data_IF_134002130710
#
_entry.id   IF_134002130710
#
_cell.length_a   1.000
_cell.length_b   1.000
_cell.length_c   1.000
_cell.angle_alpha   90.00
_cell.angle_beta   90.00
_cell.angle_gamma   90.00
#
_symmetry.space_group_name_H-M   'P 1'
#
loop_
_entity.id
_entity.type
_entity.pdbx_description
1 polymer ?
#
# COMPACT_ATOMS: atom_id res chain seq x y z
N UNK A 1 16.08 3.40 1.87
CA UNK A 1 15.74 2.76 1.31
C UNK A 1 14.78 1.35 2.09
N UNK A 2 13.51 1.46 2.39
CA UNK A 2 12.44 0.82 3.58
C UNK A 2 12.27 -0.04 2.72
N UNK A 3 12.37 -1.37 3.37
CA UNK A 3 11.53 -2.46 2.58
C UNK A 3 10.03 -2.20 3.82
N UNK A 4 8.96 -2.25 2.82
CA UNK A 4 7.46 -2.80 3.70
C UNK A 4 7.38 -4.04 3.65
N UNK A 5 7.78 -5.01 4.71
CA UNK A 5 7.31 -6.18 4.68
C UNK A 5 5.74 -6.46 5.21
N UNK A 6 5.02 -7.16 4.32
CA UNK A 6 3.17 -7.11 4.58
C UNK A 6 3.34 -8.63 4.87
N UNK A 7 4.06 -9.11 5.88
CA UNK A 7 3.58 -10.73 6.39
C UNK A 7 2.69 -10.17 7.88
N UNK A 8 1.22 -10.44 7.98
CA UNK A 8 0.59 -10.58 8.38
C UNK A 8 0.17 -9.71 9.29
N UNK A 9 -0.91 -8.81 8.89
CA UNK A 9 -1.56 -7.51 9.83
C UNK A 9 -1.35 -6.00 9.73
N UNK A 10 -2.46 -5.59 9.47
CA UNK A 10 -2.12 -4.24 9.03
C UNK A 10 -1.64 -3.27 9.53
N UNK A 11 -0.44 -3.60 9.39
CA UNK A 11 0.74 -2.63 10.43
C UNK A 11 2.01 -2.01 9.39
N UNK A 12 1.86 -1.06 8.97
CA UNK A 12 3.31 -0.16 8.00
C UNK A 12 4.41 -0.31 8.86
N UNK A 13 4.79 -1.45 9.30
CA UNK A 13 6.40 -1.56 9.71
C UNK A 13 7.28 -1.16 9.00
N UNK A 14 8.13 0.11 9.14
CA UNK A 14 9.03 0.45 8.25
C UNK A 14 10.53 -0.25 8.57
N UNK A 15 11.04 -1.22 7.88
CA UNK A 15 12.20 -2.03 8.44
C UNK A 15 13.95 -1.62 7.48
N UNK A 16 14.56 -1.30 8.36
CA UNK A 16 16.09 -0.83 8.04
C UNK A 16 16.59 -2.25 6.64
N UNK A 17 17.18 -2.02 5.47
CA UNK A 17 17.84 -2.84 5.00
C UNK A 17 18.25 -4.00 5.48
N UNK A 18 19.03 -3.55 6.64
CA UNK A 18 20.29 -4.56 7.75
C UNK A 18 19.44 -5.08 9.14
N UNK A 19 17.85 -4.52 9.02
CA UNK A 19 17.46 -5.26 10.06
C UNK A 19 17.74 -3.89 11.97
N UNK A 20 19.11 -3.41 11.02
CA UNK A 20 19.08 -2.40 12.29
C UNK A 20 18.60 -0.99 12.13
N UNK A 21 17.74 -0.47 13.33
CA UNK A 21 17.76 0.62 12.86
C UNK A 21 18.64 1.75 12.34
N UNK A 22 18.24 3.23 11.66
CA UNK A 22 18.99 4.32 11.16
C UNK A 22 18.76 5.46 12.02
N UNK A 23 19.76 5.82 13.21
CA UNK A 23 19.70 6.69 14.12
C UNK A 23 21.17 7.54 14.04
N UNK A 24 20.97 8.56 13.80
CA UNK A 24 21.92 9.78 13.89
C UNK A 24 21.52 10.86 13.09
N UNK A 25 23.03 12.11 12.82
CA UNK A 25 22.98 12.78 11.78
C UNK A 25 23.00 12.27 10.00
N UNK A 26 22.05 13.22 9.62
CA UNK A 26 22.58 13.04 7.76
C UNK A 26 23.25 14.08 7.68
N UNK A 27 22.80 15.54 7.32
CA UNK A 27 23.33 16.30 6.93
C UNK A 27 23.13 17.66 8.17
N UNK A 28 23.76 18.63 8.04
CA UNK A 28 24.33 19.65 8.67
C UNK A 28 23.76 19.62 10.13
N UNK A 29 22.57 19.92 10.73
CA UNK A 29 21.88 19.93 11.80
C UNK A 29 20.67 19.18 11.75
N UNK A 30 19.96 18.12 11.01
CA UNK A 30 19.59 17.24 10.22
C UNK A 30 19.33 16.27 11.28
N UNK A 31 18.61 15.28 11.85
CA UNK A 31 19.02 13.95 12.35
C UNK A 31 17.39 12.98 12.06
N UNK A 32 18.51 11.62 11.76
CA UNK A 32 16.95 11.00 11.90
C UNK A 32 17.18 9.52 12.86
N UNK A 33 15.85 9.13 12.64
CA UNK A 33 15.49 8.17 14.06
C UNK A 33 14.68 7.08 13.42
N UNK A 34 15.01 6.12 12.80
CA UNK A 34 14.22 5.47 11.66
C UNK A 34 14.24 4.18 10.96
N UNK A 35 13.47 2.93 10.44
CA UNK A 35 13.15 1.41 10.49
C UNK A 35 13.44 0.87 11.97
N UNK A 36 12.59 1.07 12.99
CA UNK A 36 12.09 0.67 14.19
C UNK A 36 11.72 -0.98 14.24
N UNK A 37 11.17 -1.09 12.86
CA UNK A 37 10.48 -2.66 12.83
C UNK A 37 10.10 -3.00 13.71
N UNK A 38 9.25 -2.12 14.54
CA UNK A 38 7.84 -2.62 15.50
C UNK A 38 8.73 -2.31 16.64
N UNK A 39 9.53 -2.57 16.96
CA UNK A 39 10.59 -2.56 17.89
C UNK A 39 10.32 -1.05 18.98
N UNK A 40 9.84 -0.11 18.84
CA UNK A 40 9.49 1.23 18.88
C UNK A 40 10.63 1.42 20.60
N UNK A 41 10.04 0.75 21.72
CA UNK A 41 10.08 0.79 22.48
C UNK A 41 11.64 0.46 23.04
N UNK A 42 12.40 -0.36 22.57
CA UNK A 42 13.94 -0.76 22.79
C UNK A 42 14.95 0.66 22.35
N UNK A 43 14.45 0.43 21.02
CA UNK A 43 15.22 1.72 20.05
C UNK A 43 14.69 2.90 20.47
N UNK A 44 13.93 3.32 21.22
CA UNK A 44 13.75 4.83 21.35
C UNK A 44 14.72 5.19 22.29
N UNK A 45 15.03 5.04 23.00
CA UNK A 45 15.87 4.73 24.10
C UNK A 45 16.86 4.73 23.79
N UNK A 46 17.65 4.09 23.06
CA UNK A 46 18.85 4.44 22.09
C UNK A 46 18.84 5.28 21.44
N UNK A 47 18.14 5.32 20.38
CA UNK A 47 17.73 6.76 19.52
C UNK A 47 17.85 8.09 20.46
N UNK A 48 17.12 8.10 21.44
CA UNK A 48 17.51 9.32 22.28
C UNK A 48 18.91 10.16 22.76
N UNK A 49 19.71 8.54 23.43
CA UNK A 49 21.03 8.50 23.30
C UNK A 49 21.91 9.01 22.41
N UNK A 50 22.02 8.63 21.46
CA UNK A 50 22.42 8.29 20.09
C UNK A 50 22.38 9.97 19.62
N UNK A 51 21.13 10.59 19.44
CA UNK A 51 20.88 11.83 19.18
C UNK A 51 21.37 12.95 20.09
N UNK A 52 21.25 12.62 21.81
CA UNK A 52 21.79 13.36 22.33
C UNK A 52 23.06 13.58 22.47
N UNK A 53 23.96 12.73 22.28
CA UNK A 53 25.40 12.64 21.93
C UNK A 53 26.04 13.15 20.49
N UNK A 54 24.89 12.99 19.74
CA UNK A 54 25.47 13.61 18.74
C UNK A 54 24.93 14.99 18.35
N UNK A 55 24.31 15.80 19.29
CA UNK A 55 23.95 17.36 19.15
C UNK A 55 24.88 18.16 20.39
N UNK A 56 25.29 17.05 21.26
CA UNK A 56 26.40 17.72 21.90
C UNK A 56 27.93 17.42 21.41
N UNK A 57 28.07 17.11 20.17
CA UNK A 57 28.94 16.60 19.22
C UNK A 57 30.27 15.41 20.02
N UNK A 58 29.62 14.93 20.33
CA UNK A 58 30.21 13.31 21.95
C UNK A 58 29.76 12.21 21.10
N UNK A 59 30.02 11.89 19.93
CA UNK A 59 29.87 10.46 19.73
C UNK A 59 30.07 9.49 20.55
N UNK A 60 29.45 8.17 20.54
CA UNK A 60 30.27 7.14 21.15
C UNK A 60 30.55 6.23 20.30
N UNK A 61 31.22 5.28 20.29
CA UNK A 61 31.54 3.95 19.99
C UNK A 61 30.08 3.05 18.82
N UNK A 62 29.33 3.30 19.71
CA UNK A 62 28.04 2.59 19.25
C UNK A 62 27.29 3.25 18.44
N UNK A 63 27.73 4.48 17.95
CA UNK A 63 26.68 5.25 17.03
C UNK A 63 26.98 4.72 15.27
N UNK A 64 28.27 4.53 15.52
CA UNK A 64 28.56 4.34 14.00
C UNK A 64 27.27 2.88 13.12
N UNK A 65 27.58 2.36 14.12
CA UNK A 65 26.88 0.74 14.47
C UNK A 65 25.37 1.48 14.07
N UNK A 66 24.54 2.49 14.16
CA UNK A 66 23.25 2.89 13.70
C UNK A 66 23.54 3.70 12.54
N UNK A 67 24.63 4.64 12.51
CA UNK A 67 24.45 5.83 11.53
C UNK A 67 23.96 5.65 10.50
N UNK A 68 22.87 6.41 10.17
CA UNK A 68 22.45 6.72 8.66
C UNK A 68 23.25 6.41 7.75
N UNK A 69 24.50 6.89 7.52
CA UNK A 69 25.69 6.58 6.37
C UNK A 69 26.45 5.50 6.35
N UNK A 70 25.76 4.40 7.00
CA UNK A 70 25.74 3.13 7.14
C UNK A 70 25.22 2.55 5.64
N UNK A 71 24.16 3.20 5.22
CA UNK A 71 23.64 2.75 3.98
C UNK A 71 24.32 3.07 2.72
N UNK A 72 25.23 1.55 2.19
CA UNK A 72 25.75 1.72 0.82
C UNK A 72 24.54 1.72 -0.42
N UNK A 73 24.77 2.86 -1.47
CA UNK A 73 23.69 2.63 -2.45
C UNK A 73 24.39 1.56 -3.79
N UNK A 74 25.03 0.52 -3.01
CA UNK A 74 25.78 -0.45 -4.11
C UNK A 74 25.07 -1.46 -3.74
N UNK A 75 24.51 -2.21 -2.68
CA UNK A 75 24.12 -3.40 -2.29
C UNK A 75 22.73 -3.09 -2.44
N UNK A 76 22.06 -2.11 -2.70
CA UNK A 76 20.22 -1.86 -2.90
C UNK A 76 19.99 -2.35 -4.45
N UNK A 77 21.12 -1.52 -5.45
CA UNK A 77 19.95 -1.66 -6.47
C UNK A 77 19.76 -3.15 -7.25
N UNK A 78 20.50 -4.20 -7.02
CA UNK A 78 19.85 -5.14 -7.56
C UNK A 78 19.22 -6.09 -7.08
N UNK A 79 19.10 -5.92 -5.77
CA UNK A 79 17.92 -6.74 -4.72
C UNK A 79 16.53 -5.56 -4.89
N UNK A 80 16.66 -3.92 -5.42
CA UNK A 80 15.73 -3.37 -5.53
C UNK A 80 14.95 -3.71 -7.04
N UNK A 81 15.75 -4.58 -7.95
CA UNK A 81 15.30 -4.47 -9.07
C UNK A 81 14.78 -5.69 -8.90
N UNK A 82 15.27 -6.41 -8.30
CA UNK A 82 14.46 -7.77 -7.86
C UNK A 82 13.09 -7.86 -7.20
N UNK A 83 13.22 -7.19 -6.08
CA UNK A 83 12.46 -7.17 -4.87
C UNK A 83 10.96 -6.43 -6.00
N UNK A 84 11.27 -5.10 -7.24
CA UNK A 84 10.01 -4.30 -7.43
C UNK A 84 9.81 -5.67 -9.38
N UNK A 85 10.36 -6.55 -9.49
CA UNK A 85 9.77 -7.19 -10.31
C UNK A 85 8.73 -7.91 -10.19
N UNK A 86 8.61 -8.83 -9.15
CA UNK A 86 7.31 -9.34 -8.49
C UNK A 86 6.54 -8.12 -8.12
N UNK A 87 6.23 -7.25 -8.27
CA UNK A 87 5.27 -5.87 -8.28
C UNK A 87 4.86 -6.14 -9.69
N UNK A 88 5.40 -6.12 -10.69
CA UNK A 88 5.54 -5.77 -12.05
C UNK A 88 4.88 -7.34 -12.61
N UNK A 89 5.31 -8.36 -11.75
CA UNK A 89 4.41 -9.45 -12.22
C UNK A 89 3.48 -9.49 -11.46
N UNK A 90 2.81 -9.23 -10.55
CA UNK A 90 1.54 -9.26 -9.89
C UNK A 90 0.55 -7.97 -10.33
N UNK A 91 1.11 -7.01 -10.74
CA UNK A 91 0.06 -5.95 -11.65
C UNK A 91 -0.65 -6.36 -12.97
N UNK A 92 0.62 -7.69 -13.40
CA UNK A 92 0.01 -7.97 -14.69
C UNK A 92 -1.08 -9.22 -14.36
N UNK A 93 -0.03 -10.03 -13.63
CA UNK A 93 -1.48 -11.40 -13.18
C UNK A 93 -2.57 -10.84 -13.20
N UNK A 94 -2.72 -9.69 -11.99
CA UNK A 94 -3.72 -9.29 -11.44
C UNK A 94 -4.64 -9.03 -12.77
N UNK A 95 -4.23 -8.43 -14.00
CA UNK A 95 -4.52 -7.61 -14.81
C UNK A 95 -5.44 -9.04 -15.74
N UNK A 96 -4.98 -9.92 -16.24
CA UNK A 96 -5.63 -10.58 -16.13
C UNK A 96 -6.69 -12.15 -15.63
N UNK A 97 -6.46 -12.05 -14.02
CA UNK A 97 -6.77 -12.40 -13.19
C UNK A 97 -8.10 -12.51 -12.23
N UNK A 98 -7.99 -11.41 -12.35
CA UNK A 98 -8.72 -10.71 -10.84
C UNK A 98 -10.16 -10.48 -11.46
N UNK A 99 -10.74 -10.66 -12.70
CA UNK A 99 -12.42 -10.81 -12.45
C UNK A 99 -12.52 -11.87 -11.75
N UNK A 100 -13.95 -12.70 -11.28
CA UNK A 100 -14.63 -13.21 -10.42
C UNK A 100 -16.13 -13.64 -11.40
N UNK A 101 -16.36 -12.84 -12.09
CA UNK A 101 -17.60 -13.19 -13.20
C UNK A 101 -17.73 -12.33 -14.21
N UNK A 102 -18.53 -12.64 -14.93
CA UNK A 102 -18.75 -12.33 -16.57
C UNK A 102 -20.15 -11.72 -16.57
N UNK A 103 -20.60 -11.49 -15.33
CA UNK A 103 -22.47 -11.15 -15.22
C UNK A 103 -22.27 -10.53 -13.74
N UNK A 104 -22.83 -9.70 -14.31
CA UNK A 104 -23.27 -8.21 -13.03
C UNK A 104 -24.69 -8.78 -11.96
N UNK A 105 -24.84 -9.95 -12.69
CA UNK A 105 -26.46 -10.27 -12.10
C UNK A 105 -26.05 -11.33 -11.10
N UNK A 106 -24.80 -11.42 -10.68
CA UNK A 106 -24.16 -12.65 -9.95
C UNK A 106 -23.85 -12.00 -8.67
N UNK A 107 -24.07 -10.56 -8.08
CA UNK A 107 -23.24 -10.04 -7.03
C UNK A 107 -24.83 -9.76 -6.12
N UNK A 108 -24.93 -10.34 -5.04
CA UNK A 108 -25.87 -10.60 -4.05
C UNK A 108 -26.04 -9.25 -3.24
N UNK A 109 -27.02 -8.84 -2.59
CA UNK A 109 -27.39 -8.14 -1.79
C UNK A 109 -26.18 -7.49 -0.55
N UNK A 110 -25.97 -6.75 -0.39
CA UNK A 110 -25.08 -6.30 0.45
C UNK A 110 -23.28 -6.74 -0.01
N UNK A 111 -23.19 -7.49 -0.80
CA UNK A 111 -21.65 -7.88 -1.50
C UNK A 111 -21.49 -7.11 -2.76
N UNK A 112 -19.98 -6.86 -2.86
CA UNK A 112 -19.39 -6.71 -4.29
C UNK A 112 -18.71 -7.75 -4.55
N UNK A 113 -18.30 -8.07 -6.17
CA UNK A 113 -17.83 -8.16 -6.96
C UNK A 113 -17.07 -7.70 -7.97
N UNK A 114 -15.53 -8.55 -8.34
CA UNK A 114 -15.03 -7.52 -9.91
C UNK A 114 -15.44 -8.62 -10.50
N UNK A 115 -16.35 -7.83 -11.62
CA UNK A 115 -17.02 -8.24 -12.73
C UNK A 115 -15.94 -7.92 -14.11
N UNK A 116 -15.75 -8.85 -15.28
CA UNK A 116 -15.19 -8.63 -16.64
C UNK A 116 -16.16 -8.52 -17.63
N UNK A 117 -16.29 -7.10 -18.27
CA UNK A 117 -17.26 -7.15 -19.64
C UNK A 117 -16.24 -6.46 -20.57
N UNK A 118 -16.10 -7.80 -21.38
CA UNK A 118 -15.21 -7.43 -22.79
C UNK A 118 -13.19 -7.47 -22.06
N UNK A 119 -13.03 -5.89 -22.27
CA UNK A 119 -12.23 -5.37 -21.74
C UNK A 119 -12.02 -5.03 -20.09
N UNK A 120 -12.96 -4.55 -20.20
CA UNK A 120 -13.54 -3.95 -19.29
C UNK A 120 -13.16 -4.52 -17.45
N UNK A 121 -12.33 -4.31 -16.47
CA UNK A 121 -12.78 -4.84 -14.63
C UNK A 121 -13.78 -3.19 -14.45
N UNK A 122 -14.87 -4.32 -14.08
CA UNK A 122 -15.69 -3.46 -13.41
C UNK A 122 -15.97 -3.73 -12.00
N UNK A 123 -15.92 -3.08 -10.69
CA UNK A 123 -16.22 -2.92 -9.56
C UNK A 123 -17.99 -2.81 -8.86
N UNK A 124 -18.69 -3.79 -8.98
CA UNK A 124 -20.03 -3.63 -8.68
C UNK A 124 -20.31 -3.83 -7.45
N UNK A 125 -21.21 -3.58 -7.07
CA UNK A 125 -21.98 -3.67 -5.31
C UNK A 125 -22.86 -3.27 -5.65
N UNK A 126 -23.96 -4.58 -5.00
CA UNK A 126 -25.49 -4.13 -4.49
C UNK A 126 -25.78 -3.99 -3.19
N UNK A 127 -26.42 -2.80 -3.28
CA UNK A 127 -26.91 -2.55 -1.74
C UNK A 127 -28.01 -3.64 -1.11
N UNK A 128 -28.30 -3.46 0.40
CA UNK A 128 -28.70 -4.38 0.73
C UNK A 128 -30.49 -4.37 0.35
N UNK A 129 -30.68 -2.64 -0.36
CA UNK A 129 -31.88 -2.78 -0.65
C UNK A 129 -32.13 -3.24 -2.13
N UNK A 130 -31.28 -3.85 -2.92
CA UNK A 130 -30.70 -4.10 -4.03
C UNK A 130 -30.25 -3.20 -5.24
N UNK A 131 -29.92 -1.88 -5.05
CA UNK A 131 -29.14 -1.49 -5.59
C UNK A 131 -28.56 -1.37 -6.18
N UNK A 132 -28.07 -1.95 -7.43
CA UNK A 132 -26.54 -1.78 -8.81
C UNK A 132 -25.63 -0.36 -8.48
N UNK A 133 -24.91 -0.44 -8.03
CA UNK A 133 -23.47 0.46 -8.16
C UNK A 133 -22.45 -0.29 -8.65
N UNK A 134 -21.99 0.21 -10.23
CA UNK A 134 -20.92 -0.04 -11.01
C UNK A 134 -20.15 0.78 -11.05
N UNK A 135 -18.57 0.78 -10.70
CA UNK A 135 -17.41 1.37 -10.94
C UNK A 135 -16.78 1.08 -11.82
N UNK A 136 -15.57 1.34 -12.39
CA UNK A 136 -14.39 1.13 -12.93
C UNK A 136 -13.51 0.54 -11.48
N UNK A 137 -12.91 -0.92 -11.92
CA UNK A 137 -11.85 -1.81 -10.77
C UNK A 137 -11.13 -1.05 -10.72
N UNK A 138 -10.51 -0.16 -11.61
CA UNK A 138 -9.00 0.45 -11.84
C UNK A 138 -8.84 1.52 -10.94
N UNK A 139 -7.81 1.08 -9.88
CA UNK A 139 -7.27 2.64 -9.07
C UNK A 139 -7.06 3.69 -9.48
N UNK A 140 -7.61 4.88 -9.07
CA UNK A 140 -7.16 6.27 -9.52
C UNK A 140 -5.18 6.49 -9.30
N UNK A 141 -4.81 5.96 -8.38
CA UNK A 141 -3.58 6.17 -8.03
C UNK A 141 -3.03 5.88 -9.34
N UNK A 142 -2.22 4.03 -9.55
CA UNK A 142 -1.30 3.62 -10.27
C UNK A 142 -1.93 2.79 -11.21
N UNK A 143 -3.37 2.68 -11.37
CA UNK A 143 -4.21 1.51 -12.72
C UNK A 143 -3.79 0.16 -11.53
N UNK A 144 -4.19 0.37 -10.60
CA UNK A 144 -4.30 -1.54 -9.91
C UNK A 144 -5.43 -1.78 -9.90
N UNK A 145 -5.57 -2.99 -9.90
CA UNK A 145 -7.29 -3.41 -10.07
C UNK A 145 -7.31 -3.67 -8.40
N UNK A 146 -8.46 -2.58 -8.02
CA UNK A 146 -9.14 -2.92 -6.56
C UNK A 146 -9.95 -4.28 -6.21
N UNK A 147 -9.95 -4.56 -4.89
CA UNK A 147 -11.07 -5.75 -4.59
C UNK A 147 -11.97 -5.41 -3.42
N UNK A 148 -12.85 -6.43 -3.13
CA UNK A 148 -14.08 -5.95 -2.54
C UNK A 148 -13.79 -6.63 -1.10
N UNK A 149 -13.81 -5.95 0.28
CA UNK A 149 -13.43 -6.02 0.98
C UNK A 149 -14.82 -5.87 2.64
N UNK A 150 -15.56 -7.34 2.40
CA UNK A 150 -16.74 -8.09 2.79
C UNK A 150 -16.61 -7.40 4.15
N UNK A 151 -15.70 -7.23 5.11
CA UNK A 151 -16.06 -7.14 6.27
C UNK A 151 -15.85 -5.38 6.78
N UNK A 152 -15.43 -4.94 5.44
CA UNK A 152 -15.49 -3.30 5.69
C UNK A 152 -16.64 -2.47 5.01
N UNK A 153 -17.05 -3.44 3.79
CA UNK A 153 -17.83 -2.72 2.85
C UNK A 153 -17.16 -1.71 2.44
N UNK A 154 -15.84 -1.81 1.69
CA UNK A 154 -14.77 -0.94 0.86
C UNK A 154 -14.38 -1.88 -0.43
N UNK A 155 -13.58 -0.98 -1.24
CA UNK A 155 -13.17 -1.28 -2.36
C UNK A 155 -11.51 -1.23 -1.93
N UNK A 156 -10.75 -2.14 -1.95
CA UNK A 156 -9.31 -1.56 -1.36
C UNK A 156 -8.17 -1.95 -2.49
N UNK A 157 -7.21 -1.39 -2.76
CA UNK A 157 -6.37 -1.48 -3.78
C UNK A 157 -5.43 -1.86 -2.95
N UNK A 158 -4.63 -3.16 -3.53
CA UNK A 158 -3.35 -3.77 -3.04
C UNK A 158 -2.39 -2.66 -2.68
N UNK A 159 -1.67 -2.48 -4.25
CA UNK A 159 -0.94 -1.67 -3.89
C UNK A 159 -0.32 -0.82 -2.70
N UNK A 160 -0.87 0.26 -2.82
CA UNK A 160 -0.63 0.99 -1.88
C UNK A 160 -1.17 1.29 -0.32
N UNK A 161 -2.05 0.54 -0.19
CA UNK A 161 -3.60 0.50 0.68
C UNK A 161 -4.85 1.96 0.53
N UNK A 162 -5.03 2.15 -0.98
CA UNK A 162 -5.95 3.25 -1.01
C UNK A 162 -7.31 2.39 -0.88
N UNK A 163 -8.08 2.96 0.03
CA UNK A 163 -9.54 2.18 -0.21
C UNK A 163 -10.77 3.17 -0.60
N UNK A 164 -11.55 2.74 -1.26
CA UNK A 164 -12.95 3.49 -1.45
C UNK A 164 -14.49 3.29 -0.42
N UNK A 165 -15.01 3.82 -0.74
CA UNK A 165 -16.27 2.66 -0.05
C UNK A 165 -17.16 2.61 -1.26
N UNK A 166 -18.63 1.99 -0.90
CA UNK A 166 -19.29 1.62 -2.00
C UNK A 166 -19.79 2.45 -3.40
N UNK A 167 -19.31 3.55 -3.12
CA UNK A 167 -19.39 4.60 -4.08
C UNK A 167 -18.34 5.08 -4.68
N UNK A 168 -17.57 4.37 -4.49
CA UNK A 168 -16.01 5.06 -4.98
C UNK A 168 -15.30 6.26 -4.36
N UNK A 169 -15.67 6.37 -3.47
CA UNK A 169 -14.86 7.43 -2.84
C UNK A 169 -13.95 7.31 -2.19
N UNK A 170 -12.89 8.15 -1.89
CA UNK A 170 -11.87 7.71 -1.28
C UNK A 170 -11.82 7.99 0.44
N UNK A 171 -12.08 6.65 1.05
CA UNK A 171 -11.87 6.58 2.61
C UNK A 171 -10.62 7.07 3.28
N UNK A 172 -9.73 6.50 2.64
CA UNK A 172 -7.82 6.49 3.16
C UNK A 172 -6.78 6.56 2.16
N UNK A 173 -6.05 7.35 2.17
CA UNK A 173 -4.91 6.93 1.49
C UNK A 173 -4.34 7.80 0.38
N UNK A 174 -3.66 7.98 -0.08
CA UNK A 174 -3.52 8.96 -1.97
C UNK A 174 -3.83 7.73 -3.02
N UNK A 175 -4.82 8.78 -3.74
CA UNK A 175 -5.07 9.76 -4.30
C UNK A 175 -6.76 10.24 -3.48
N UNK A 176 -6.91 11.43 -4.16
CA UNK A 176 -8.28 11.98 -3.47
C UNK A 176 -9.27 11.76 -4.90
N UNK A 177 -9.15 11.21 -5.79
CA UNK A 177 -9.81 11.17 -7.15
C UNK A 177 -10.95 9.42 -6.72
N UNK A 178 -12.00 10.07 -6.64
CA UNK A 178 -13.39 8.73 -6.77
C UNK A 178 -12.77 7.65 -7.93
N UNK A 179 -13.46 6.28 -8.03
CA UNK A 179 -13.45 5.69 -8.87
C UNK A 179 -14.25 6.13 -10.16
N UNK A 180 -14.23 5.99 -11.37
CA UNK A 180 -14.92 6.43 -11.92
C UNK A 180 -16.18 5.68 -12.11
N UNK A 181 -17.44 6.33 -11.79
CA UNK A 181 -18.81 5.51 -12.40
C UNK A 181 -18.61 5.24 -13.80
N UNK A 182 -19.12 4.15 -13.60
CA UNK A 182 -19.80 3.46 -15.36
C UNK A 182 -20.96 2.95 -15.44
N UNK A 183 -21.80 3.37 -16.93
CA UNK A 183 -22.93 3.27 -17.42
C UNK A 183 -22.82 1.81 -17.10
N UNK A 184 -24.48 1.26 -16.50
CA UNK A 184 -24.68 0.27 -16.01
C UNK A 184 -25.61 -0.65 -17.32
N UNK A 185 -24.46 -1.84 -17.94
CA UNK A 185 -24.11 -1.68 -19.52
C UNK A 185 -25.57 -3.06 -19.43
N UNK A 186 -26.27 -3.30 -18.63
CA UNK A 186 -27.44 -3.62 -18.64
C UNK A 186 -28.70 -2.23 -19.02
N UNK A 187 -28.38 -1.17 -19.04
CA UNK A 187 -29.12 0.09 -19.85
C UNK A 187 -28.92 0.45 -20.97
N UNK A 188 -28.03 -0.64 -21.54
CA UNK A 188 -27.82 0.30 -22.75
C UNK A 188 -28.40 -0.66 -24.07
N UNK A 189 -29.93 -1.36 -23.45
CA UNK A 189 -30.56 -2.27 -24.53
C UNK A 189 -31.41 -2.37 -24.50
N UNK A 190 -31.50 -1.10 -24.90
CA UNK A 190 -33.43 -0.48 -25.40
C UNK A 190 -33.32 0.35 -26.84
#
# INVERSE_FOLDING_TARGET
MFSASTSGGHRNIYEAVDGSPYVGRTHGHTYVATGFSGDGLPFSVIAARLLSESTMDRPSAEADIFSPKRMKPIAGAKKLVQENMDVAAHMIADRLTAAQSSSLADTAPGEGRLVQLGMRKLADYRSPEGELSVLSATCTHLKCIVYWNQAESSWDCPCHGRRFDVRGQPIEGPPVTPLARMANPSDTQS
#
